data_IF_300296784830
#
_entry.id   IF_300296784830
#
_cell.length_a   1.000
_cell.length_b   1.000
_cell.length_c   1.000
_cell.angle_alpha   90.00
_cell.angle_beta   90.00
_cell.angle_gamma   90.00
#
_symmetry.space_group_name_H-M   'P 1'
#
loop_
_entity.id
_entity.type
_entity.pdbx_description
1 polymer ?
#
# COMPACT_ATOMS: atom_id res chain seq x y z
N UNK A 1 7.06 24.91 -4.75
CA UNK A 1 8.41 24.35 -5.20
C UNK A 1 8.01 22.97 -4.79
N UNK A 2 8.02 22.17 -3.55
CA UNK A 2 8.19 20.80 -3.46
C UNK A 2 7.49 19.90 -4.16
N UNK A 3 5.92 19.93 -4.36
CA UNK A 3 5.07 19.53 -5.22
C UNK A 3 5.45 19.07 -6.25
N UNK A 4 5.79 19.83 -7.39
CA UNK A 4 6.49 19.78 -8.55
C UNK A 4 7.47 18.60 -8.41
N UNK A 5 8.14 18.84 -7.85
CA UNK A 5 9.53 17.84 -7.58
C UNK A 5 8.48 16.72 -7.13
N UNK A 6 7.86 16.51 -6.25
CA UNK A 6 7.10 14.90 -6.16
C UNK A 6 6.68 13.94 -7.20
N UNK A 7 5.63 15.27 -7.66
CA UNK A 7 4.87 14.73 -9.10
C UNK A 7 6.16 14.20 -10.34
N UNK A 8 7.07 15.13 -10.82
CA UNK A 8 8.36 14.67 -11.44
C UNK A 8 8.40 13.64 -11.18
N UNK A 9 8.64 13.15 -9.86
CA UNK A 9 9.22 12.47 -9.23
C UNK A 9 8.07 10.96 -9.50
N UNK A 10 7.16 11.43 -9.25
CA UNK A 10 5.91 10.12 -9.69
C UNK A 10 6.23 10.31 -11.13
N UNK A 11 6.20 10.85 -12.21
CA UNK A 11 5.99 10.48 -12.97
C UNK A 11 7.11 9.55 -13.77
N UNK A 12 8.52 9.94 -13.06
CA UNK A 12 9.55 9.40 -13.71
C UNK A 12 9.76 7.33 -13.15
N UNK A 13 8.60 7.32 -12.08
CA UNK A 13 9.12 6.35 -11.48
C UNK A 13 7.69 5.41 -12.10
N UNK A 14 6.56 6.09 -12.64
CA UNK A 14 5.70 5.99 -13.72
C UNK A 14 6.43 4.97 -15.19
N UNK A 15 6.75 5.87 -15.58
CA UNK A 15 7.20 5.92 -16.65
C UNK A 15 8.58 5.06 -16.89
N UNK A 16 9.59 4.81 -15.78
CA UNK A 16 10.25 3.42 -15.64
C UNK A 16 9.80 2.03 -15.51
N UNK A 17 8.69 1.93 -15.07
CA UNK A 17 7.93 1.08 -14.65
C UNK A 17 7.06 0.72 -16.34
N UNK A 18 6.95 1.77 -16.69
CA UNK A 18 6.27 1.06 -18.54
C UNK A 18 7.30 1.01 -18.95
N UNK A 19 8.09 1.53 -19.16
CA UNK A 19 8.99 1.46 -19.81
C UNK A 19 10.10 -0.29 -20.03
N UNK A 20 10.06 -0.56 -18.49
CA UNK A 20 10.58 -1.92 -18.14
C UNK A 20 9.11 -3.25 -18.39
N UNK A 21 7.68 -2.71 -18.84
CA UNK A 21 7.00 -3.33 -19.23
C UNK A 21 7.57 -3.55 -20.23
N UNK A 22 7.45 -2.87 -20.96
CA UNK A 22 7.38 -2.82 -22.64
C UNK A 22 9.08 -4.02 -23.31
N UNK A 23 9.95 -3.62 -22.30
CA UNK A 23 11.25 -4.91 -21.53
C UNK A 23 10.67 -6.15 -21.74
N UNK A 24 10.03 -6.29 -20.95
CA UNK A 24 9.08 -7.70 -20.84
C UNK A 24 8.66 -7.99 -21.93
N UNK A 25 7.76 -7.36 -22.79
CA UNK A 25 7.01 -7.53 -23.84
C UNK A 25 8.07 -8.19 -24.89
N UNK A 26 8.96 -7.50 -24.47
CA UNK A 26 10.36 -8.21 -26.04
C UNK A 26 10.96 -9.45 -25.29
N UNK A 27 11.15 -9.60 -24.53
CA UNK A 27 11.86 -10.23 -23.48
C UNK A 27 11.53 -11.80 -23.34
N UNK A 28 10.41 -11.46 -22.60
CA UNK A 28 9.27 -12.85 -22.00
C UNK A 28 8.21 -12.70 -22.82
N UNK A 29 7.49 -12.10 -23.86
CA UNK A 29 6.07 -11.79 -24.55
C UNK A 29 5.19 -11.32 -23.61
N UNK A 30 3.51 -11.23 -24.38
CA UNK A 30 2.43 -10.64 -24.42
C UNK A 30 2.25 -10.93 -22.98
N UNK A 31 1.91 -12.21 -22.43
CA UNK A 31 1.53 -12.26 -21.43
C UNK A 31 2.09 -11.58 -20.33
N UNK A 32 3.33 -12.40 -20.27
CA UNK A 32 3.78 -11.91 -19.20
C UNK A 32 4.52 -10.35 -19.40
N UNK A 33 3.78 -9.57 -20.21
CA UNK A 33 4.02 -8.06 -19.57
C UNK A 33 2.76 -7.89 -19.66
N UNK A 34 1.53 -8.32 -19.52
CA UNK A 34 -0.02 -8.17 -19.18
C UNK A 34 -0.13 -8.36 -18.24
N UNK A 35 0.48 -9.79 -17.18
CA UNK A 35 1.13 -9.77 -15.98
C UNK A 35 1.09 -8.79 -14.88
N UNK A 36 2.61 -8.82 -15.77
CA UNK A 36 3.56 -7.10 -15.35
C UNK A 36 2.30 -5.92 -15.04
N UNK A 37 2.08 -5.70 -15.95
CA UNK A 37 0.81 -4.03 -15.92
C UNK A 37 -0.35 -4.52 -15.12
N UNK A 38 -0.94 -5.74 -14.65
CA UNK A 38 -1.99 -5.96 -14.40
C UNK A 38 -1.12 -5.97 -12.66
N UNK A 39 -0.32 -7.03 -12.73
CA UNK A 39 0.14 -6.96 -11.43
C UNK A 39 0.41 -5.51 -10.21
N UNK A 40 1.05 -4.66 -11.38
CA UNK A 40 1.82 -3.41 -11.19
C UNK A 40 0.70 -2.22 -10.64
N UNK A 41 -0.33 -2.12 -11.16
CA UNK A 41 -1.62 -1.96 -10.89
C UNK A 41 -2.30 -2.07 -9.73
N UNK A 42 -2.44 -3.07 -9.95
CA UNK A 42 -2.96 -3.91 -8.55
C UNK A 42 -2.27 -3.44 -7.08
N UNK A 43 -0.83 -3.62 -7.44
CA UNK A 43 -0.23 -3.09 -6.24
C UNK A 43 0.15 -1.76 -5.94
N UNK A 44 -0.11 -0.85 -6.91
CA UNK A 44 -0.15 0.46 -7.11
C UNK A 44 -1.40 0.86 -6.48
N UNK A 45 -2.64 0.40 -6.69
CA UNK A 45 -3.95 0.53 -6.27
C UNK A 45 -4.02 0.35 -4.59
N UNK A 46 -3.31 -0.99 -4.14
CA UNK A 46 -3.59 -1.25 -2.80
C UNK A 46 -2.67 -0.46 -2.08
N UNK A 47 -1.18 -0.24 -2.42
CA UNK A 47 -0.32 0.81 -1.93
C UNK A 47 -1.09 2.30 -1.66
N UNK A 48 -2.15 2.81 -1.93
CA UNK A 48 -3.15 4.08 -1.71
C UNK A 48 -3.69 3.73 -0.61
N UNK A 49 -3.87 2.53 -0.37
CA UNK A 49 -4.43 1.97 1.49
C UNK A 49 -3.72 2.36 2.13
N UNK A 50 -2.11 1.80 2.11
CA UNK A 50 -1.42 1.76 2.89
C UNK A 50 -0.80 3.56 3.35
N UNK A 51 -0.87 4.07 2.00
CA UNK A 51 -0.47 5.71 2.86
C UNK A 51 -1.33 6.53 3.48
N UNK A 52 -2.99 6.14 3.26
CA UNK A 52 -3.52 6.70 4.18
C UNK A 52 -3.54 6.09 5.40
N UNK A 53 -2.69 5.03 5.99
CA UNK A 53 -2.74 4.34 7.02
C UNK A 53 -1.42 4.98 7.83
N UNK A 54 -0.36 5.27 6.35
CA UNK A 54 0.54 5.95 7.02
C UNK A 54 0.39 7.20 7.55
N UNK A 55 -0.31 8.06 6.53
CA UNK A 55 -1.20 9.21 7.55
C UNK A 55 -0.86 9.63 8.53
N UNK A 56 -2.41 8.34 8.85
CA UNK A 56 -2.65 8.40 10.07
C UNK A 56 -1.80 8.17 11.53
N UNK A 57 -1.00 7.34 11.04
CA UNK A 57 -0.14 7.15 11.86
C UNK A 57 1.19 7.80 12.24
N UNK A 58 1.42 8.63 11.31
CA UNK A 58 2.68 9.94 11.37
C UNK A 58 1.32 11.17 12.42
N UNK A 59 0.18 11.11 12.00
CA UNK A 59 -0.86 12.40 12.36
C UNK A 59 -1.07 12.03 13.75
N UNK A 60 -1.26 10.42 14.38
CA UNK A 60 -1.48 9.54 15.72
C UNK A 60 -0.75 10.70 16.76
N UNK A 61 0.60 10.15 16.11
CA UNK A 61 2.34 10.44 16.35
C UNK A 61 2.73 11.73 16.61
N UNK A 62 2.00 12.84 16.19
CA UNK A 62 2.30 14.21 15.83
C UNK A 62 4.03 14.35 15.33
N UNK A 63 3.90 13.15 14.14
CA UNK A 63 5.39 13.67 13.25
C UNK A 63 5.54 14.58 12.55
N UNK A 64 6.45 15.48 12.44
CA UNK A 64 6.59 15.95 11.22
C UNK A 64 7.33 15.70 10.27
N UNK A 65 6.90 16.47 9.11
CA UNK A 65 7.36 16.24 7.67
C UNK A 65 8.75 15.85 7.59
N UNK A 66 9.63 16.45 8.26
CA UNK A 66 10.98 16.37 8.45
C UNK A 66 12.07 15.30 8.74
N UNK A 67 10.55 14.82 9.41
CA UNK A 67 11.14 13.77 10.04
C UNK A 67 10.62 12.02 8.95
N UNK A 68 9.34 12.08 8.70
CA UNK A 68 8.50 11.20 7.81
C UNK A 68 9.31 10.71 6.38
N UNK A 69 9.75 11.32 5.93
CA UNK A 69 10.88 11.72 4.77
C UNK A 69 11.71 9.98 5.28
N UNK A 70 12.66 10.57 6.34
CA UNK A 70 13.68 9.46 7.20
C UNK A 70 12.66 7.82 7.01
N UNK A 71 11.43 8.00 7.90
CA UNK A 71 10.93 6.66 7.97
C UNK A 71 10.38 6.02 6.59
N UNK A 72 10.01 6.78 5.58
CA UNK A 72 9.42 6.45 4.37
C UNK A 72 10.33 6.00 3.70
N UNK A 73 11.30 6.56 4.03
CA UNK A 73 12.92 5.77 3.08
C UNK A 73 13.33 4.23 3.58
N UNK A 74 13.35 3.83 5.26
CA UNK A 74 13.58 2.95 5.80
C UNK A 74 12.17 1.75 5.86
N UNK A 75 11.01 2.46 5.58
CA UNK A 75 9.87 1.87 5.56
C UNK A 75 9.96 1.10 4.10
N UNK A 76 10.49 1.75 2.99
CA UNK A 76 10.09 1.24 1.53
C UNK A 76 11.43 0.02 1.25
N UNK A 77 12.61 0.31 2.57
CA UNK A 77 13.49 -0.70 1.88
C UNK A 77 13.06 -2.58 2.68
N UNK A 78 12.47 -2.41 3.99
CA UNK A 78 11.88 -3.12 4.76
C UNK A 78 10.73 -3.80 4.16
N UNK A 79 9.66 -3.20 3.42
CA UNK A 79 8.49 -3.53 2.97
C UNK A 79 9.14 -4.32 1.65
N UNK A 80 10.45 -3.61 0.96
CA UNK A 80 10.85 -4.74 -0.52
C UNK A 80 11.37 -5.61 0.23
N UNK A 81 12.41 -5.89 1.13
CA UNK A 81 12.59 -7.22 2.02
C UNK A 81 11.50 -8.37 2.46
N UNK A 82 11.13 -7.44 3.37
CA UNK A 82 9.97 -8.51 3.61
C UNK A 82 9.01 -9.14 2.60
N UNK A 83 8.38 -8.17 1.79
CA UNK A 83 7.68 -8.47 0.40
C UNK A 83 8.29 -10.04 -0.31
N UNK A 84 9.65 -9.52 -0.69
CA UNK A 84 10.26 -11.07 -1.15
C UNK A 84 10.07 -11.99 -0.36
N UNK A 85 10.36 -12.01 0.96
CA UNK A 85 9.85 -12.98 1.76
C UNK A 85 8.89 -13.48 1.78
N UNK A 86 7.72 -12.62 1.53
CA UNK A 86 6.38 -13.41 1.64
C UNK A 86 6.09 -13.97 0.24
N UNK A 87 6.73 -13.47 -0.81
CA UNK A 87 6.27 -13.74 -1.95
C UNK A 87 7.18 -15.13 -2.06
N UNK A 88 7.92 -15.47 -1.85
CA UNK A 88 9.04 -16.73 -1.78
C UNK A 88 8.06 -18.11 -1.05
N UNK A 89 7.87 -17.33 0.15
CA UNK A 89 7.06 -18.51 1.20
C UNK A 89 5.78 -18.60 0.73
N UNK A 90 5.09 -17.68 -0.38
CA UNK A 90 3.58 -17.74 -0.80
C UNK A 90 3.38 -18.55 -2.30
N UNK A 91 4.36 -18.35 -2.83
CA UNK A 91 4.69 -18.99 -3.98
C UNK A 91 4.91 -21.17 -3.60
N UNK A 92 6.12 -21.05 -2.92
CA UNK A 92 6.19 -22.53 -2.29
C UNK A 92 4.46 -22.92 -1.62
N UNK A 93 3.66 -22.06 -1.07
CA UNK A 93 2.82 -22.92 -0.55
C UNK A 93 1.81 -23.03 -1.66
N UNK A 94 1.71 -21.96 -2.46
CA UNK A 94 0.98 -22.78 -3.56
C UNK A 94 1.12 -23.75 -4.25
N UNK A 95 2.22 -23.73 -4.46
CA UNK A 95 2.66 -25.34 -5.40
C UNK A 95 2.31 -26.16 -4.58
N UNK A 96 2.15 -26.58 -3.30
CA UNK A 96 2.38 -27.38 -2.48
C UNK A 96 0.71 -27.58 -2.56
N UNK A 97 0.15 -26.91 -2.01
CA UNK A 97 -1.39 -26.62 -1.42
C UNK A 97 -2.54 -26.02 -2.83
N UNK A 98 -2.77 -26.48 -3.80
CA UNK A 98 -3.75 -25.59 -4.91
C UNK A 98 -4.74 -25.11 -4.73
N UNK A 99 -5.62 -25.21 -3.93
CA UNK A 99 -6.59 -24.87 -2.73
C UNK A 99 -6.66 -23.88 -1.85
N UNK A 100 -4.91 -23.56 -1.98
CA UNK A 100 -4.43 -22.07 -0.86
C UNK A 100 -4.92 -21.13 -1.78
N UNK A 101 -4.99 -20.84 -3.42
CA UNK A 101 -5.83 -19.94 -3.84
C UNK A 101 -7.44 -19.60 -4.01
N UNK A 102 -7.79 -20.57 -3.20
CA UNK A 102 -9.16 -20.30 -3.19
C UNK A 102 -9.11 -20.13 -1.46
N UNK A 103 -8.57 -20.26 -0.79
CA UNK A 103 -8.48 -19.92 0.83
C UNK A 103 -8.15 -18.16 0.90
N UNK A 104 -6.96 -17.84 -0.26
CA UNK A 104 -6.82 -16.32 -0.31
C UNK A 104 -8.03 -15.86 -1.17
N UNK A 105 -8.68 -16.51 -2.12
CA UNK A 105 -9.72 -15.94 -2.33
C UNK A 105 -10.76 -15.37 -1.34
N UNK A 106 -10.97 -16.33 0.09
CA UNK A 106 -12.16 -16.27 0.96
C UNK A 106 -11.79 -14.73 1.60
N UNK A 107 -9.96 -14.84 2.36
CA UNK A 107 -9.50 -13.71 2.61
C UNK A 107 -9.92 -12.02 1.69
N UNK A 108 -10.00 -12.02 0.54
CA UNK A 108 -9.81 -10.77 -0.49
C UNK A 108 -11.08 -10.51 -0.63
N UNK A 109 -12.31 -11.63 -0.50
CA UNK A 109 -13.97 -11.25 -0.42
C UNK A 109 -13.56 -10.87 1.34
N UNK A 110 -13.36 -10.67 2.19
CA UNK A 110 -13.34 -10.45 3.64
C UNK A 110 -13.53 -8.97 3.67
N UNK A 111 -11.75 -9.06 3.31
CA UNK A 111 -11.25 -7.34 3.17
C UNK A 111 -11.72 -6.56 2.47
N UNK A 112 -12.27 -6.93 1.05
CA UNK A 112 -13.06 -6.13 0.34
C UNK A 112 -14.59 -5.73 1.06
N UNK A 113 -15.29 -6.52 1.52
CA UNK A 113 -16.61 -6.04 2.21
C UNK A 113 -16.07 -5.03 3.18
N UNK A 114 -14.97 -5.42 3.93
CA UNK A 114 -14.55 -4.80 5.47
C UNK A 114 -14.58 -3.22 4.55
N UNK A 115 -13.99 -3.27 3.43
CA UNK A 115 -13.12 -1.50 3.44
C UNK A 115 -14.57 -0.78 3.24
N UNK A 116 -16.18 -1.42 2.27
CA UNK A 116 -17.28 -0.72 2.60
C UNK A 116 -17.81 -0.28 3.98
N UNK A 117 -17.51 -0.75 4.80
CA UNK A 117 -18.03 -0.63 6.36
C UNK A 117 -17.61 0.85 6.87
N UNK A 118 -18.36 1.74 7.02
CA UNK A 118 -18.30 3.08 7.82
C UNK A 118 -17.89 2.80 8.87
N UNK A 119 -17.22 1.90 9.51
CA UNK A 119 -16.28 2.06 10.75
C UNK A 119 -15.29 2.92 10.33
N UNK A 120 -15.63 4.23 10.48
CA UNK A 120 -14.06 4.63 10.23
C UNK A 120 -13.15 4.40 11.26
N UNK A 121 -12.40 4.13 10.71
CA UNK A 121 -10.75 3.18 11.23
C UNK A 121 -10.38 4.64 12.30
N UNK A 122 -11.32 4.84 13.47
CA UNK A 122 -9.99 5.74 13.97
C UNK A 122 -9.19 4.59 15.04
N UNK A 123 -8.49 4.15 14.29
CA UNK A 123 -7.37 3.27 14.71
C UNK A 123 -6.23 3.87 16.06
N UNK A 124 -6.71 3.98 16.96
CA UNK A 124 -6.08 4.49 18.30
C UNK A 124 -5.05 4.02 18.45
N UNK A 125 -4.36 4.63 17.57
CA UNK A 125 -2.55 3.90 17.65
C UNK A 125 -1.93 4.40 19.23
N UNK A 126 -2.34 4.94 19.70
CA UNK A 126 -1.99 5.99 21.39
C UNK A 126 -2.17 4.63 22.16
N UNK A 127 -2.43 3.21 22.01
CA UNK A 127 -2.63 2.47 22.95
C UNK A 127 -2.68 0.99 22.84
N UNK A 128 -1.96 0.83 21.63
CA UNK A 128 -2.10 -0.41 20.43
C UNK A 128 -0.44 -1.25 20.65
N UNK A 129 -1.15 -2.46 20.56
CA UNK A 129 -0.23 -3.72 20.67
C UNK A 129 1.58 -3.48 19.88
N UNK A 130 1.94 -3.14 19.12
CA UNK A 130 3.26 -2.57 18.62
C UNK A 130 4.24 -1.91 19.82
N UNK A 131 3.62 -0.83 20.09
CA UNK A 131 4.24 0.47 20.93
C UNK A 131 4.12 -0.86 22.39
N UNK A 132 3.39 -1.38 22.87
CA UNK A 132 3.41 -2.38 24.21
C UNK A 132 4.79 -3.64 24.10
N UNK A 133 5.00 -3.95 22.56
CA UNK A 133 5.73 -4.60 22.27
C UNK A 133 7.25 -4.52 21.92
N UNK A 134 7.22 -3.07 21.64
CA UNK A 134 8.36 -2.39 20.98
C UNK A 134 9.15 -1.61 22.48
N UNK A 135 8.08 -1.77 23.40
CA UNK A 135 8.48 -1.10 25.36
C UNK A 135 8.27 -2.57 25.71
N UNK A 136 8.31 -3.63 25.65
CA UNK A 136 9.13 -4.78 26.17
C UNK A 136 10.40 -4.92 25.84
N UNK A 137 10.98 -4.89 24.51
CA UNK A 137 12.40 -5.10 24.08
C UNK A 137 13.13 -4.07 24.20
N UNK A 138 12.53 -2.88 24.18
CA UNK A 138 13.85 -1.40 24.03
C UNK A 138 12.79 -0.38 24.87
N UNK A 139 13.44 0.36 25.90
CA UNK A 139 12.63 1.64 26.79
C UNK A 139 12.95 2.43 25.60
N UNK A 140 11.14 3.18 25.08
CA UNK A 140 10.85 4.36 24.75
C UNK A 140 11.38 5.36 25.27
N UNK A 141 11.99 6.53 24.72
CA UNK A 141 12.30 8.12 25.06
C UNK A 141 10.58 8.69 24.74
N UNK A 142 10.87 9.68 25.53
CA UNK A 142 9.31 10.46 25.16
C UNK A 142 9.84 11.79 24.69
N UNK A 143 11.11 11.61 24.04
CA UNK A 143 12.24 13.41 23.28
C UNK A 143 12.54 12.36 22.62
N UNK A 144 12.04 13.89 21.51
CA UNK A 144 12.35 13.46 19.76
C UNK A 144 13.93 14.57 19.60
N UNK A 145 14.80 13.48 19.50
CA UNK A 145 16.14 13.75 18.99
C UNK A 145 16.16 13.98 17.54
N UNK A 146 16.25 15.08 16.82
CA UNK A 146 16.08 14.87 15.65
C UNK A 146 15.58 13.79 15.25
N UNK A 147 16.42 13.44 13.99
CA UNK A 147 16.53 12.21 12.87
C UNK A 147 16.64 11.07 13.46
N UNK A 148 17.12 10.89 14.65
CA UNK A 148 17.77 9.44 15.20
C UNK A 148 16.59 8.76 15.68
N UNK A 149 16.77 7.29 15.31
CA UNK A 149 16.12 6.67 15.97
C UNK A 149 16.77 5.56 17.32
N UNK A 150 17.67 6.01 17.52
CA UNK A 150 18.28 5.92 18.77
C UNK A 150 18.78 6.51 19.68
N UNK A 151 18.75 6.72 20.88
CA UNK A 151 19.70 7.63 21.68
C UNK A 151 20.40 6.84 22.52
N UNK A 152 21.62 7.17 23.10
CA UNK A 152 22.36 6.91 24.21
C UNK A 152 21.79 7.66 25.13
N UNK A 153 21.30 7.23 26.28
CA UNK A 153 21.44 8.18 27.64
C UNK A 153 21.75 7.47 28.83
N UNK A 154 22.22 7.66 29.79
CA UNK A 154 23.16 6.94 31.10
C UNK A 154 23.43 5.40 30.53
N UNK A 155 24.38 5.41 29.92
CA UNK A 155 25.29 4.41 28.96
C UNK A 155 23.67 3.10 28.41
N UNK A 156 22.83 3.31 28.81
CA UNK A 156 21.62 2.66 28.21
C UNK A 156 21.17 3.48 26.54
N UNK A 157 20.75 2.43 25.68
CA UNK A 157 20.20 2.88 24.24
C UNK A 157 18.73 2.87 24.86
N UNK A 158 18.09 3.62 23.79
CA UNK A 158 16.71 4.19 24.28
C UNK A 158 16.10 3.94 22.61
N UNK A 159 14.96 3.50 21.99
CA UNK A 159 14.59 4.01 21.00
C UNK A 159 13.55 5.18 20.87
N UNK A 160 13.33 6.13 19.70
CA UNK A 160 13.34 7.29 19.89
C UNK A 160 12.11 6.57 19.06
N UNK A 161 10.75 7.78 19.22
CA UNK A 161 9.54 7.53 19.08
C UNK A 161 9.28 7.32 16.80
N UNK A 162 10.39 7.87 16.59
CA UNK A 162 10.73 7.45 15.34
C UNK A 162 10.55 6.50 14.69
N UNK A 163 11.56 5.62 15.39
CA UNK A 163 12.15 4.15 15.31
C UNK A 163 10.25 3.22 15.49
N UNK A 164 9.74 3.42 16.36
CA UNK A 164 8.54 3.01 16.69
C UNK A 164 7.73 3.15 15.98
N UNK A 165 7.15 4.18 15.18
CA UNK A 165 6.40 4.61 14.10
C UNK A 165 6.77 3.77 12.94
N UNK A 166 8.25 3.46 12.53
CA UNK A 166 8.98 2.98 11.86
C UNK A 166 8.63 0.94 11.87
N UNK A 167 8.58 0.80 13.14
CA UNK A 167 8.56 -0.43 13.09
C UNK A 167 6.61 -0.64 13.12
N UNK A 168 5.76 -0.04 13.30
CA UNK A 168 4.97 0.38 13.24
C UNK A 168 4.37 -0.13 11.38
N UNK A 169 5.04 0.85 10.86
CA UNK A 169 4.97 1.16 9.28
C UNK A 169 5.48 0.10 8.67
N UNK A 170 6.75 -0.87 9.27
CA UNK A 170 6.66 -2.09 8.46
C UNK A 170 5.65 -3.51 8.82
N UNK A 171 4.93 -3.73 10.23
CA UNK A 171 4.03 -4.52 10.76
C UNK A 171 2.47 -4.22 9.85
N UNK A 172 2.37 -3.13 9.96
CA UNK A 172 1.17 -2.74 8.81
C UNK A 172 1.87 -3.17 7.58
N UNK A 173 2.48 -3.37 6.60
CA UNK A 173 2.95 -3.91 5.56
C UNK A 173 3.30 -5.11 5.51
N UNK A 174 3.17 -6.16 6.45
CA UNK A 174 3.29 -7.13 6.79
C UNK A 174 1.28 -7.47 6.81
N UNK A 175 0.76 -6.60 7.38
CA UNK A 175 -1.05 -6.82 7.61
C UNK A 175 -1.05 -6.62 5.98
N UNK A 176 -0.69 -5.57 5.07
CA UNK A 176 -1.61 -5.07 3.91
C UNK A 176 -0.90 -6.16 2.52
N UNK A 177 0.17 -6.87 2.83
CA UNK A 177 0.97 -8.39 2.05
C UNK A 177 -0.09 -9.42 2.39
N UNK A 178 -0.98 -9.22 3.18
CA UNK A 178 -2.26 -10.24 3.66
C UNK A 178 -3.35 -10.52 2.44
N UNK A 179 -3.37 -8.79 2.20
CA UNK A 179 -4.41 -8.85 0.76
C UNK A 179 -3.78 -8.45 -0.36
N UNK A 180 -2.71 -8.31 -0.82
CA UNK A 180 -1.50 -7.55 -1.64
C UNK A 180 -1.49 -9.10 -2.76
N UNK A 181 -0.55 -9.98 -1.76
CA UNK A 181 -0.36 -11.10 -2.23
C UNK A 181 -1.25 -11.68 -2.92
N UNK A 182 -2.54 -12.67 -2.12
CA UNK A 182 -3.27 -12.82 -2.47
C UNK A 182 -3.85 -12.61 -4.32
N UNK A 183 -3.77 -10.94 -3.89
CA UNK A 183 -4.43 -10.62 -5.07
C UNK A 183 -3.59 -10.58 -6.00
N UNK A 184 -2.20 -10.07 -5.95
CA UNK A 184 -1.13 -10.82 -7.11
C UNK A 184 -1.03 -12.20 -8.23
N UNK A 185 -1.04 -13.17 -6.70
CA UNK A 185 -1.00 -14.33 -7.41
C UNK A 185 -3.03 -14.57 -8.32
N UNK A 186 -3.82 -13.61 -7.88
CA UNK A 186 -4.46 -14.20 -8.64
C UNK A 186 -4.21 -13.72 -10.13
N UNK A 187 -3.17 -12.83 -10.48
CA UNK A 187 -2.81 -12.75 -12.06
C UNK A 187 -1.67 -13.54 -12.31
N UNK A 188 -0.54 -13.84 -11.71
CA UNK A 188 0.58 -14.59 -11.98
C UNK A 188 1.22 -15.43 -10.40
N UNK A 189 1.67 -16.55 -10.88
CA UNK A 189 2.84 -16.83 -10.18
C UNK A 189 3.74 -17.24 -10.31
N UNK A 190 4.74 -16.37 -11.51
CA UNK A 190 5.72 -16.37 -11.90
C UNK A 190 6.67 -15.25 -10.87
N UNK A 191 7.36 -15.73 -9.94
CA UNK A 191 8.18 -15.14 -8.81
C UNK A 191 8.23 -13.77 -9.03
N UNK A 192 9.54 -13.68 -10.34
CA UNK A 192 10.16 -12.56 -11.03
C UNK A 192 9.11 -11.43 -11.51
N UNK A 193 7.77 -11.56 -11.95
CA UNK A 193 6.84 -10.64 -12.42
C UNK A 193 6.26 -10.17 -11.27
N UNK A 194 5.83 -10.87 -10.01
CA UNK A 194 5.61 -10.68 -9.29
C UNK A 194 6.67 -9.80 -8.24
N UNK A 195 7.40 -9.77 -8.12
CA UNK A 195 8.55 -9.10 -7.65
C UNK A 195 8.75 -8.06 -7.59
N UNK A 196 8.69 -8.07 -9.30
CA UNK A 196 9.45 -6.88 -9.82
C UNK A 196 8.16 -5.78 -10.40
N UNK A 197 7.02 -6.08 -10.40
CA UNK A 197 6.17 -5.28 -10.54
C UNK A 197 5.50 -4.38 -9.16
N UNK A 198 6.00 -5.59 -8.30
CA UNK A 198 6.03 -4.37 -6.75
C UNK A 198 6.92 -3.92 -6.52
N UNK A 199 7.97 -4.11 -6.80
CA UNK A 199 9.02 -3.02 -6.53
C UNK A 199 8.83 -1.54 -6.95
N UNK A 200 8.59 -2.00 -8.56
CA UNK A 200 8.28 -0.66 -9.18
C UNK A 200 7.05 -0.10 -8.49
N UNK A 201 5.85 -0.29 -8.11
CA UNK A 201 4.74 -0.07 -7.49
C UNK A 201 5.26 0.59 -6.21
N UNK A 202 6.11 0.73 -5.28
CA UNK A 202 6.78 1.00 -3.79
C UNK A 202 7.49 1.73 -4.23
N UNK A 203 8.42 2.27 -4.75
CA UNK A 203 9.56 2.81 -5.47
C UNK A 203 8.94 4.15 -5.61
N UNK A 204 7.74 4.55 -6.39
CA UNK A 204 6.73 5.63 -6.31
C UNK A 204 6.40 6.00 -4.84
N UNK A 205 6.25 5.25 -4.03
CA UNK A 205 5.35 5.33 -3.06
C UNK A 205 5.60 6.67 -2.04
N UNK A 206 7.23 6.96 -1.78
CA UNK A 206 7.50 8.51 -1.46
C UNK A 206 6.31 9.80 -1.82
N UNK A 207 6.66 9.63 -3.46
CA UNK A 207 6.58 10.76 -4.01
C UNK A 207 4.43 10.40 -4.20
N UNK A 208 3.75 9.82 -4.04
CA UNK A 208 2.88 9.22 -3.96
C UNK A 208 2.39 10.18 -2.27
N UNK A 209 2.98 9.59 -1.46
CA UNK A 209 2.55 10.10 0.17
C UNK A 209 2.62 11.63 -0.49
N UNK A 210 3.12 12.33 -0.93
CA UNK A 210 3.08 13.59 -0.26
C UNK A 210 2.72 14.26 -1.20
N UNK A 211 2.02 13.64 -2.48
CA UNK A 211 0.65 14.35 -3.37
C UNK A 211 -0.45 13.58 -2.51
N UNK A 212 -0.50 13.14 -2.09
CA UNK A 212 -1.95 12.53 -1.39
C UNK A 212 -2.11 13.42 -0.08
N UNK A 213 -1.10 13.45 0.74
CA UNK A 213 -1.05 14.42 1.94
C UNK A 213 -1.41 15.56 1.70
N UNK A 214 -1.18 16.61 0.49
CA UNK A 214 -1.59 17.58 0.09
C UNK A 214 -3.22 17.85 -0.33
N UNK A 215 -3.31 16.26 -1.37
CA UNK A 215 -4.86 16.13 -1.90
C UNK A 215 -6.17 14.98 -0.89
N UNK A 216 -5.27 15.28 0.83
CA UNK A 216 -6.17 14.46 1.54
C UNK A 216 -7.69 13.94 1.34
N UNK A 217 -8.22 15.70 1.07
CA UNK A 217 -10.00 15.09 0.84
C UNK A 217 -10.56 14.68 -0.54
N UNK A 218 -9.51 14.67 -1.92
CA UNK A 218 -9.62 14.21 -3.00
C UNK A 218 -10.18 12.90 -3.58
N UNK A 219 -9.91 12.12 -2.02
CA UNK A 219 -9.93 10.71 -2.71
C UNK A 219 -10.22 9.72 -2.02
N UNK A 220 -11.77 10.28 -1.00
CA UNK A 220 -12.46 9.71 -0.15
C UNK A 220 -13.67 8.62 -0.65
N UNK A 221 -13.38 8.20 -2.18
CA UNK A 221 -13.86 7.06 -3.33
C UNK A 221 -13.17 6.20 -3.28
N UNK A 222 -11.63 6.18 -3.25
CA UNK A 222 -10.46 5.44 -3.66
C UNK A 222 -10.26 3.78 -2.84
N UNK A 223 -10.93 4.37 -1.55
CA UNK A 223 -11.03 3.12 -0.31
C UNK A 223 -12.29 2.10 -1.01
N UNK A 224 -13.37 2.46 -1.41
CA UNK A 224 -14.46 1.74 -2.13
C UNK A 224 -13.89 0.85 -3.29
N UNK A 225 -13.20 2.13 -4.38
CA UNK A 225 -12.25 1.34 -5.63
C UNK A 225 -11.93 -0.14 -5.04
N UNK A 226 -10.63 0.65 -4.57
CA UNK A 226 -9.72 -0.65 -4.10
C UNK A 226 -10.76 -1.50 -3.26
N UNK A 227 -11.62 -1.60 -2.30
CA UNK A 227 -12.63 -2.65 -2.12
C UNK A 227 -13.07 -3.63 -3.51
N UNK A 228 -13.89 -3.21 -4.18
CA UNK A 228 -14.25 -3.49 -5.50
C UNK A 228 -13.14 -4.47 -6.22
N UNK A 229 -12.03 -3.61 -6.47
CA UNK A 229 -11.05 -4.77 -6.61
C UNK A 229 -10.52 -6.00 -6.10
N UNK A 230 -10.56 -6.00 -4.55
CA UNK A 230 -10.49 -7.04 -3.86
C UNK A 230 -11.15 -7.78 -3.61
N UNK A 231 -12.62 -7.81 -4.01
CA UNK A 231 -13.76 -8.53 -4.38
C UNK A 231 -14.03 -9.10 -5.57
N UNK A 232 -13.26 -8.28 -6.32
CA UNK A 232 -13.55 -9.23 -7.69
C UNK A 232 -12.26 -10.36 -7.98
N UNK A 233 -10.83 -9.53 -7.47
CA UNK A 233 -10.02 -10.97 -7.35
C UNK A 233 -10.74 -11.93 -6.18
N UNK A 234 -11.19 -11.68 -5.31
CA UNK A 234 -11.46 -12.99 -4.40
C UNK A 234 -12.51 -13.79 -5.07
N UNK A 235 -13.28 -13.22 -5.75
CA UNK A 235 -14.50 -13.86 -6.78
C UNK A 235 -13.29 -14.89 -7.63
N UNK A 236 -12.58 -14.07 -8.23
CA UNK A 236 -11.75 -14.44 -9.35
C UNK A 236 -11.23 -16.02 -8.73
N UNK A 237 -10.91 -15.65 -7.89
CA UNK A 237 -9.58 -17.00 -6.86
C UNK A 237 -10.60 -18.16 -6.44
N UNK A 238 -11.69 -17.83 -6.17
CA UNK A 238 -13.05 -18.85 -5.53
C UNK A 238 -13.67 -19.35 -7.28
N UNK A 239 -13.37 -18.65 -7.91
CA UNK A 239 -14.04 -19.04 -9.01
C UNK A 239 -13.76 -20.30 -10.16
N UNK A 240 -11.77 -20.48 -9.22
CA UNK A 240 -10.55 -21.39 -9.95
C UNK A 240 -11.27 -22.89 -9.18
N UNK A 241 -12.14 -23.13 -8.43
CA UNK A 241 -13.02 -24.30 -7.25
C UNK A 241 -13.94 -24.55 -8.83
N UNK A 242 -14.30 -24.25 -9.42
CA UNK A 242 -15.25 -24.63 -10.63
C UNK A 242 -14.73 -24.60 -11.84
N UNK A 243 -13.80 -24.85 -11.59
CA UNK A 243 -12.82 -24.26 -13.04
C UNK A 243 -12.53 -23.40 -14.06
N UNK A 244 -13.65 -22.12 -13.36
CA UNK A 244 -13.80 -21.13 -13.96
C UNK A 244 -12.59 -20.07 -14.24
N UNK A 245 -12.03 -19.84 -15.35
CA UNK A 245 -10.74 -19.41 -15.25
C UNK A 245 -10.87 -17.91 -15.95
N UNK A 246 -11.05 -16.76 -15.45
CA UNK A 246 -10.90 -15.04 -16.39
C UNK A 246 -9.54 -15.10 -16.83
N UNK A 247 -9.58 -14.78 -17.97
CA UNK A 247 -8.29 -14.53 -18.18
C UNK A 247 -7.75 -13.39 -17.88
N UNK A 248 -6.08 -13.20 -17.74
CA UNK A 248 -5.40 -11.97 -16.96
C UNK A 248 -5.60 -11.00 -17.68
N UNK A 249 -6.00 -10.43 -18.92
CA UNK A 249 -6.55 -9.34 -19.93
C UNK A 249 -7.63 -9.18 -19.56
N UNK A 250 -8.25 -10.12 -19.22
CA UNK A 250 -10.07 -9.14 -18.75
C UNK A 250 -9.97 -8.63 -17.47
N UNK A 251 -8.93 -9.66 -16.29
CA UNK A 251 -9.41 -9.23 -15.18
C UNK A 251 -8.29 -8.01 -14.98
N UNK A 252 -7.20 -7.10 -15.25
CA UNK A 252 -6.81 -6.40 -15.74
C UNK A 252 -7.30 -4.76 -16.13
N UNK A 253 -8.51 -5.20 -17.66
CA UNK A 253 -8.98 -4.25 -17.60
C UNK A 253 -10.36 -3.60 -16.95
N UNK A 254 -10.56 -5.17 -16.18
CA UNK A 254 -11.64 -4.54 -15.38
C UNK A 254 -11.50 -4.34 -13.77
N UNK A 255 -9.93 -4.25 -13.71
CA UNK A 255 -9.16 -3.31 -12.36
C UNK A 255 -9.07 -1.87 -12.82
N UNK A 256 -8.59 -1.67 -14.16
CA UNK A 256 -8.00 -0.30 -14.65
C UNK A 256 -9.83 0.60 -14.76
N UNK A 257 -10.66 0.18 -14.97
CA UNK A 257 -12.24 0.37 -15.30
C UNK A 257 -12.87 1.11 -13.10
N UNK A 258 -12.45 -0.38 -12.95
CA UNK A 258 -12.78 0.09 -11.30
C UNK A 258 -12.17 1.15 -11.20
N UNK A 259 -10.75 1.04 -10.74
CA UNK A 259 -10.09 2.24 -10.80
C UNK A 259 -10.44 3.95 -10.91
N UNK A 260 -10.25 3.85 -12.76
CA UNK A 260 -10.72 5.38 -13.15
C UNK A 260 -12.03 5.43 -13.16
N UNK A 261 -13.13 4.64 -12.64
CA UNK A 261 -14.43 5.30 -12.18
C UNK A 261 -14.38 5.70 -10.46
N UNK A 262 -13.57 4.97 -9.93
CA UNK A 262 -13.55 5.49 -8.63
C UNK A 262 -12.30 6.75 -8.59
N UNK A 263 -11.17 7.33 -9.47
CA UNK A 263 -10.86 8.53 -9.22
C UNK A 263 -11.99 9.68 -9.97
N UNK A 264 -12.40 9.45 -10.78
CA UNK A 264 -13.85 10.28 -11.83
C UNK A 264 -14.28 10.70 -10.24
N UNK A 265 -15.55 9.43 -10.29
CA UNK A 265 -16.21 9.85 -8.89
C UNK A 265 -15.59 10.13 -7.71
N UNK A 266 -14.50 10.02 -7.69
CA UNK A 266 -14.13 10.91 -6.39
C UNK A 266 -13.30 12.48 -6.96
N UNK A 267 -13.24 12.47 -8.14
CA UNK A 267 -13.12 14.53 -8.84
C UNK A 267 -14.43 14.72 -8.90
N UNK A 268 -15.30 14.04 -9.50
CA UNK A 268 -16.72 14.80 -9.30
C UNK A 268 -17.47 15.31 -7.75
N UNK A 269 -17.34 14.22 -7.29
CA UNK A 269 -18.17 13.95 -6.00
C UNK A 269 -17.42 14.70 -4.83
N UNK A 270 -15.70 15.29 -5.29
CA UNK A 270 -15.02 16.39 -4.36
C UNK A 270 -15.81 17.20 -4.20
N UNK A 271 -16.82 17.18 -3.52
CA UNK A 271 -17.92 18.99 -3.22
C UNK A 271 -16.66 19.80 -2.04
N UNK A 272 -16.41 21.06 -2.51
CA UNK A 272 -15.90 22.22 -2.11
C UNK A 272 -15.92 22.85 -0.99
N UNK A 273 -17.27 22.17 -0.50
CA UNK A 273 -17.99 22.14 0.58
C UNK A 273 -17.50 22.58 1.96
N UNK A 274 -16.10 21.79 2.46
CA UNK A 274 -15.10 21.89 3.70
C UNK A 274 -14.37 23.40 3.08
N UNK A 275 -13.90 23.63 1.77
CA UNK A 275 -12.64 24.82 1.64
C UNK A 275 -13.60 26.39 2.71
N UNK A 276 -14.82 26.05 2.51
CA UNK A 276 -15.80 27.55 3.36
C UNK A 276 -15.70 26.81 4.99
N UNK A 277 -15.66 26.18 5.56
CA UNK A 277 -16.27 25.90 6.69
C UNK A 277 -14.29 26.03 7.71
N UNK A 278 -13.30 26.04 7.04
CA UNK A 278 -12.02 26.11 8.03
C UNK A 278 -11.50 28.01 8.32
N UNK A 279 -12.13 28.90 7.36
CA UNK A 279 -11.66 29.89 7.33
C UNK A 279 -13.07 30.88 7.54
N UNK A 280 -13.78 31.09 8.73
CA UNK A 280 -14.77 32.31 9.09
C UNK A 280 -13.62 33.54 8.85
N UNK A 281 -13.94 34.22 7.72
CA UNK A 281 -13.48 35.61 8.08
C UNK A 281 -13.38 35.91 9.15
N UNK A 282 -12.57 36.47 10.10
CA UNK A 282 -12.59 37.37 11.08
C UNK A 282 -12.88 38.80 10.28
N UNK A 283 -14.21 39.39 10.44
CA UNK A 283 -14.39 41.31 10.17
C UNK A 283 -13.69 41.57 11.48
#
# INVERSE_FOLDING_TARGET
MKTKKYLFNLIFWITLSILFNILIFYTRGENSAVEYFGGYIVEMSLSLDNIFLFLMIFSSFGIKEEYQERVLLYGVIGAMVLRLIFILLGVTIINKFHSVLSLFGIILLYSGMHMFSNKDQNVEFGNNFAIRILGKLIPISNVFDGHKFFIKRNKKIYATPLFAVLIIIECSDVLFAIDSIPAIFSITTDTFIVYTSNIFAILGLRSMYYILEKMNNMFRFMKYGVGCILLFTGAKLILLLWRIEISVTNSVLIIIMILLASILLSLIFTDNKRMRNKFPLQK
#
